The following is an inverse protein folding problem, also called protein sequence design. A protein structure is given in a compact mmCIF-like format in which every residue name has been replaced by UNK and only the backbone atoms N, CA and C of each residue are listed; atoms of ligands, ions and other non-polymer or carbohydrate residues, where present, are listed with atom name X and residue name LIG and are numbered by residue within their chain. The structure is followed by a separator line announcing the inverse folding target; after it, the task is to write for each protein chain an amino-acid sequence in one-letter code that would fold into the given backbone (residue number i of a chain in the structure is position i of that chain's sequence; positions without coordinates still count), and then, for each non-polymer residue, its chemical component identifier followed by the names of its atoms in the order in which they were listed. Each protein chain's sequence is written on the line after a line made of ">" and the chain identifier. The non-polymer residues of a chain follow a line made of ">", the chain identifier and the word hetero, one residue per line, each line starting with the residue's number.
data_IF_333963582815
#
_entry.id   IF_333963582815
#
_cell.length_a   1.000
_cell.length_b   1.000
_cell.length_c   1.000
_cell.angle_alpha   90.00
_cell.angle_beta   90.00
_cell.angle_gamma   90.00
#
_symmetry.space_group_name_H-M   'P 1'
#
loop_
_entity.id
_entity.type
_entity.pdbx_description
1 polymer ?
#
# COMPACT_ATOMS: atom_id res chain seq x y z
N UNK A 1 4.24 9.84 9.57
CA UNK A 1 3.74 11.06 10.39
C UNK A 1 2.33 10.07 11.21
N UNK A 2 2.77 9.82 12.40
CA UNK A 2 1.76 9.16 12.87
C UNK A 2 0.27 10.13 13.22
N UNK A 3 -0.94 9.74 12.26
CA UNK A 3 -2.16 10.28 12.61
C UNK A 3 -2.17 10.60 14.07
N UNK A 4 -2.47 11.51 14.54
CA UNK A 4 -2.75 11.32 15.87
C UNK A 4 -4.53 11.54 15.72
N UNK A 5 -5.12 10.29 16.89
CA UNK A 5 -5.94 10.20 17.12
C UNK A 5 -6.64 11.44 17.64
N UNK A 6 -8.12 11.93 17.36
CA UNK A 6 -8.43 13.00 17.21
C UNK A 6 -9.16 13.34 18.95
N UNK A 7 -9.28 11.55 19.78
CA UNK A 7 -9.55 12.04 21.30
C UNK A 7 -8.10 11.25 21.71
N UNK A 8 -8.05 11.46 23.18
CA UNK A 8 -6.82 10.63 23.84
C UNK A 8 -7.74 9.48 24.78
N UNK A 9 -8.95 10.24 25.58
CA UNK A 9 -9.74 9.51 26.65
C UNK A 9 -10.71 9.34 26.63
N UNK A 10 -11.24 7.99 26.40
CA UNK A 10 -13.01 7.71 26.77
C UNK A 10 -13.33 7.51 28.40
N UNK A 11 -13.99 8.29 29.00
CA UNK A 11 -14.44 7.78 30.18
C UNK A 11 -15.90 7.48 30.24
N UNK A 12 -16.13 6.60 30.99
CA UNK A 12 -17.48 6.09 30.89
C UNK A 12 -17.82 5.68 32.26
N UNK A 13 -19.12 6.40 32.59
CA UNK A 13 -19.46 6.60 33.80
C UNK A 13 -21.31 6.90 33.92
N UNK A 14 -22.18 6.49 34.83
CA UNK A 14 -23.49 6.77 35.07
C UNK A 14 -23.87 7.63 35.34
N UNK A 15 -23.03 7.99 35.98
CA UNK A 15 -23.30 9.81 36.44
C UNK A 15 -22.73 11.15 35.72
N UNK A 16 -23.61 11.50 35.11
CA UNK A 16 -22.88 13.13 34.17
C UNK A 16 -22.34 13.86 34.93
N UNK A 17 -21.98 13.76 36.92
CA UNK A 17 -21.64 15.12 37.26
C UNK A 17 -20.07 14.28 36.80
N UNK A 18 -20.18 13.05 37.45
CA UNK A 18 -18.90 12.71 37.64
C UNK A 18 -17.90 12.67 35.95
N UNK A 19 -18.45 12.75 34.66
CA UNK A 19 -18.02 12.82 33.91
C UNK A 19 -17.28 14.11 33.20
N UNK A 20 -18.62 15.18 34.02
CA UNK A 20 -18.42 16.73 33.67
C UNK A 20 -17.43 17.22 34.21
N UNK A 21 -16.93 16.55 35.53
CA UNK A 21 -16.17 16.96 36.44
C UNK A 21 -14.70 16.10 35.61
N UNK A 22 -14.61 14.89 35.75
CA UNK A 22 -13.09 14.39 35.37
C UNK A 22 -13.27 15.03 33.63
N UNK A 23 -13.94 15.25 32.93
CA UNK A 23 -13.50 16.07 31.29
C UNK A 23 -12.92 17.42 31.74
N UNK A 24 -13.34 18.17 32.75
CA UNK A 24 -12.87 19.49 32.81
C UNK A 24 -11.69 19.21 33.88
N UNK A 25 -10.69 18.43 34.73
CA UNK A 25 -10.11 18.08 34.94
C UNK A 25 -8.93 17.64 33.70
N UNK A 26 -9.46 16.59 33.14
CA UNK A 26 -8.43 16.42 31.77
C UNK A 26 -8.18 17.00 30.26
N UNK A 27 -9.04 17.85 30.38
CA UNK A 27 -9.16 19.26 29.18
C UNK A 27 -8.20 19.84 30.26
N UNK A 28 -8.15 20.94 31.73
CA UNK A 28 -6.94 21.37 32.03
C UNK A 28 -5.80 21.28 31.57
N UNK A 29 -5.58 19.80 31.66
CA UNK A 29 -4.46 18.98 31.22
C UNK A 29 -3.96 18.65 30.13
N UNK A 30 -4.60 19.18 29.04
CA UNK A 30 -4.42 19.26 27.99
C UNK A 30 -5.10 17.88 26.84
N UNK A 31 -5.49 16.89 27.50
CA UNK A 31 -5.97 15.79 27.12
C UNK A 31 -7.57 16.08 26.66
N UNK A 32 -7.87 15.39 25.48
CA UNK A 32 -9.15 15.15 24.39
C UNK A 32 -10.04 14.37 24.83
N UNK A 33 -10.89 14.26 25.36
CA UNK A 33 -11.86 13.32 26.01
C UNK A 33 -13.58 13.23 25.58
N UNK A 34 -13.47 11.93 25.28
CA UNK A 34 -14.83 11.68 24.97
C UNK A 34 -15.47 11.34 26.43
N UNK A 35 -16.62 11.47 26.10
CA UNK A 35 -17.72 10.43 27.61
C UNK A 35 -18.65 9.26 27.41
N UNK A 36 -19.39 8.84 27.66
CA UNK A 36 -20.38 7.45 27.35
C UNK A 36 -21.20 7.56 29.02
N UNK A 37 -22.37 7.55 28.78
CA UNK A 37 -23.28 7.44 29.89
C UNK A 37 -24.10 5.82 30.31
N UNK A 38 -23.76 5.35 28.92
CA UNK A 38 -24.22 3.77 29.05
C UNK A 38 -22.75 2.52 28.22
N UNK A 39 -23.01 1.34 28.10
CA UNK A 39 -22.28 1.01 27.59
C UNK A 39 -22.11 0.81 25.90
N UNK A 40 -23.37 0.81 25.66
CA UNK A 40 -23.97 0.83 24.01
C UNK A 40 -22.83 1.98 23.90
N UNK A 41 -22.99 3.09 23.77
CA UNK A 41 -22.58 4.47 23.13
C UNK A 41 -20.80 4.32 23.92
N UNK A 42 -20.60 3.90 24.87
CA UNK A 42 -18.98 3.82 25.29
C UNK A 42 -18.01 2.22 24.54
N UNK A 43 -18.90 1.50 23.80
CA UNK A 43 -18.71 0.36 23.22
C UNK A 43 -18.85 0.89 21.58
N UNK A 44 -19.33 1.91 20.79
CA UNK A 44 -19.53 2.59 19.95
C UNK A 44 -18.19 3.68 19.84
N UNK A 45 -17.85 4.03 20.71
CA UNK A 45 -16.92 5.45 20.97
C UNK A 45 -15.39 4.35 21.32
N UNK A 46 -15.50 3.20 21.70
CA UNK A 46 -14.10 2.66 21.51
C UNK A 46 -13.97 1.80 20.36
N UNK A 47 -14.98 1.49 19.34
CA UNK A 47 -14.73 1.42 18.08
C UNK A 47 -14.45 2.46 17.02
N UNK A 48 -15.06 3.57 16.91
CA UNK A 48 -15.49 4.38 15.74
C UNK A 48 -14.08 5.78 16.06
N UNK A 49 -13.84 5.80 17.65
CA UNK A 49 -12.66 6.88 18.07
C UNK A 49 -11.41 5.94 18.17
N UNK A 50 -11.34 4.55 18.72
CA UNK A 50 -10.19 3.60 19.12
C UNK A 50 -9.22 4.72 20.01
N UNK A 51 -9.68 5.32 21.17
CA UNK A 51 -9.28 6.37 22.24
C UNK A 51 -7.72 6.17 22.43
N UNK A 52 -7.09 6.44 23.09
CA UNK A 52 -5.20 5.47 23.71
C UNK A 52 -5.57 4.96 25.02
N UNK A 53 -6.70 6.14 26.00
CA UNK A 53 -7.03 5.14 27.04
C UNK A 53 -8.33 5.21 27.39
N UNK A 54 -9.09 3.88 27.42
CA UNK A 54 -10.46 4.04 28.55
C UNK A 54 -10.39 3.60 29.49
N UNK A 55 -11.39 4.97 30.50
CA UNK A 55 -11.69 4.65 32.25
C UNK A 55 -13.09 4.12 31.68
N UNK A 56 -13.44 2.99 32.56
CA UNK A 56 -14.53 2.16 32.80
C UNK A 56 -15.16 2.53 34.12
N UNK A 57 -16.16 2.60 34.33
CA UNK A 57 -17.13 2.29 35.57
C UNK A 57 -17.52 1.30 35.80
N UNK A 58 -17.40 0.43 36.82
CA UNK A 58 -18.49 -0.66 36.81
C UNK A 58 -19.57 -0.25 37.57
N UNK A 59 -20.61 0.15 36.71
CA UNK A 59 -22.51 0.12 36.95
C UNK A 59 -22.67 -0.90 36.58
N UNK A 60 -22.44 -1.82 36.15
CA UNK A 60 -22.96 -3.69 36.17
C UNK A 60 -22.46 -4.57 36.70
N UNK A 61 -23.34 -5.66 37.01
CA UNK A 61 -22.71 -6.69 37.42
C UNK A 61 -21.00 -7.52 37.04
N UNK A 62 -21.03 -7.60 38.40
CA UNK A 62 -19.15 -7.58 37.77
C UNK A 62 -18.90 -9.11 36.75
N UNK A 63 -19.77 -10.04 36.25
CA UNK A 63 -19.67 -10.87 35.35
C UNK A 63 -19.76 -10.51 33.87
N UNK A 64 -20.89 -9.20 33.74
CA UNK A 64 -21.51 -8.68 32.95
C UNK A 64 -20.48 -7.56 32.68
N UNK A 65 -19.74 -7.19 33.33
CA UNK A 65 -18.27 -6.32 32.97
C UNK A 65 -17.02 -6.92 32.24
N UNK A 66 -17.12 -8.08 33.06
CA UNK A 66 -16.36 -9.00 32.90
C UNK A 66 -16.64 -9.49 31.29
N UNK A 67 -17.40 -9.99 30.68
CA UNK A 67 -17.82 -10.04 29.17
C UNK A 67 -17.72 -9.03 28.56
N UNK A 68 -17.83 -7.49 28.82
CA UNK A 68 -17.49 -6.39 28.06
C UNK A 68 -15.55 -6.66 27.60
N UNK A 69 -15.53 -6.68 28.85
CA UNK A 69 -13.43 -7.06 28.85
C UNK A 69 -13.06 -8.31 27.74
N UNK A 70 -13.63 -8.82 27.78
CA UNK A 70 -13.66 -10.24 27.26
C UNK A 70 -13.78 -9.78 25.65
N UNK A 71 -14.98 -9.16 25.74
CA UNK A 71 -15.35 -8.70 23.83
C UNK A 71 -14.37 -7.69 23.25
N UNK A 72 -13.71 -6.57 24.45
CA UNK A 72 -12.72 -5.62 23.95
C UNK A 72 -11.42 -6.30 23.79
N UNK A 73 -11.14 -7.67 24.29
CA UNK A 73 -10.29 -8.56 23.13
C UNK A 73 -10.16 -9.07 22.25
N UNK A 74 -11.75 -9.63 22.27
CA UNK A 74 -11.49 -10.43 21.27
C UNK A 74 -11.74 -9.39 19.68
N UNK A 75 -12.19 -8.15 19.85
CA UNK A 75 -12.34 -7.24 18.44
C UNK A 75 -10.80 -6.76 18.83
N UNK A 76 -9.81 -6.89 19.28
CA UNK A 76 -8.56 -6.18 19.09
C UNK A 76 -8.61 -4.91 19.36
N UNK A 77 -9.41 -4.47 20.23
CA UNK A 77 -9.36 -3.06 21.02
C UNK A 77 -7.93 -2.91 21.63
N UNK A 78 -7.13 -1.57 20.75
CA UNK A 78 -5.50 -1.26 21.87
C UNK A 78 -5.89 -0.06 22.70
N UNK A 79 -6.76 -0.03 22.73
CA UNK A 79 -7.14 1.06 24.15
C UNK A 79 -6.14 0.51 25.23
N UNK A 80 -5.84 1.38 26.18
CA UNK A 80 -5.46 0.84 27.58
C UNK A 80 -6.80 0.46 29.09
N UNK A 81 -6.94 -0.45 29.46
CA UNK A 81 -7.94 0.10 29.93
C UNK A 81 -7.65 0.63 31.63
N UNK A 82 -8.41 1.38 32.17
CA UNK A 82 -8.24 1.55 33.39
C UNK A 82 -9.55 1.34 33.89
N UNK A 83 -9.92 0.34 35.16
CA UNK A 83 -11.43 0.57 35.74
C UNK A 83 -11.13 1.42 37.04
N UNK A 84 -12.39 1.94 37.33
CA UNK A 84 -13.13 3.45 37.87
C UNK A 84 -14.05 2.78 38.90
N UNK A 85 -14.02 2.46 40.02
CA UNK A 85 -14.89 1.78 40.85
C UNK A 85 -15.01 2.20 42.36
N UNK A 86 -16.41 2.51 42.69
CA UNK A 86 -16.82 2.66 44.25
C UNK A 86 -16.71 2.16 45.03
N UNK A 87 -16.92 0.62 44.27
CA UNK A 87 -16.80 -0.73 45.77
C UNK A 87 -14.87 -1.37 45.51
N UNK A 88 -14.57 -1.41 46.35
CA UNK A 88 -12.66 -1.94 46.75
C UNK A 88 -12.83 -3.40 46.22
N UNK A 89 -14.24 -3.91 46.25
CA UNK A 89 -14.01 -5.39 46.44
C UNK A 89 -13.88 -5.46 45.03
N UNK A 90 -14.30 -5.24 44.24
CA UNK A 90 -14.07 -4.80 42.82
C UNK A 90 -12.50 -5.63 42.17
N UNK A 91 -11.63 -5.13 43.11
CA UNK A 91 -10.50 -4.70 42.92
C UNK A 91 -9.72 -6.63 42.96
N UNK A 92 -10.39 -7.17 43.76
CA UNK A 92 -10.24 -9.01 43.98
C UNK A 92 -10.68 -9.59 43.13
N UNK A 93 -12.10 -9.21 42.34
CA UNK A 93 -12.80 -9.90 41.68
C UNK A 93 -12.54 -9.92 40.31
N UNK A 94 -11.85 -8.69 39.80
CA UNK A 94 -10.90 -8.51 38.60
C UNK A 94 -9.59 -8.69 38.42
N UNK A 95 -8.69 -10.12 37.70
CA UNK A 95 -7.93 -10.19 37.46
C UNK A 95 -7.13 -9.58 36.14
N UNK A 96 -6.71 -8.53 36.76
CA UNK A 96 -6.19 -7.61 35.90
C UNK A 96 -5.26 -7.91 34.88
N UNK A 97 -4.24 -8.87 34.90
CA UNK A 97 -3.74 -9.79 34.04
C UNK A 97 -4.52 -10.29 33.26
N UNK A 98 -5.54 -10.88 33.47
CA UNK A 98 -6.45 -11.70 32.78
C UNK A 98 -7.02 -10.94 31.63
N UNK A 99 -7.72 -9.66 32.10
CA UNK A 99 -8.79 -9.45 31.35
C UNK A 99 -8.07 -7.65 30.96
N UNK A 100 -6.31 -8.23 31.02
CA UNK A 100 -5.44 -6.94 30.31
C UNK A 100 -5.92 -5.35 30.97
N UNK A 101 -6.21 -5.54 32.43
CA UNK A 101 -6.77 -4.06 32.61
C UNK A 101 -5.38 -3.45 33.38
N UNK A 102 -4.67 -2.27 33.21
CA UNK A 102 -3.98 -1.36 33.35
C UNK A 102 -3.69 -1.08 34.79
N UNK A 103 -4.39 -0.84 35.48
CA UNK A 103 -5.45 -0.01 36.69
C UNK A 103 -6.29 0.11 36.91
N UNK A 104 -6.77 -0.17 38.02
CA UNK A 104 -8.07 -0.18 39.11
C UNK A 104 -8.28 1.06 40.05
N UNK A 105 -8.47 2.11 39.81
CA UNK A 105 -8.95 3.19 40.42
C UNK A 105 -9.95 3.05 41.32
N UNK A 106 -10.48 3.66 43.08
CA UNK A 106 -11.06 3.40 43.75
C UNK A 106 -11.77 4.86 43.61
N UNK A 107 -13.38 5.16 43.79
CA UNK A 107 -13.94 6.64 43.71
C UNK A 107 -14.24 6.79 45.36
N UNK A 108 -13.67 8.29 45.67
CA UNK A 108 -13.29 8.93 45.06
C UNK A 108 -11.99 9.07 44.67
N UNK A 109 -10.98 8.86 43.82
CA UNK A 109 -9.65 8.89 43.63
C UNK A 109 -9.26 10.70 43.48
N UNK A 110 -8.75 10.79 43.82
CA UNK A 110 -7.63 11.96 44.12
C UNK A 110 -7.29 12.99 42.72
N UNK A 111 -7.65 13.86 42.48
CA UNK A 111 -6.99 14.75 40.85
C UNK A 111 -5.56 14.02 40.94
N UNK A 112 -4.63 14.44 41.39
CA UNK A 112 -3.33 13.81 41.50
C UNK A 112 -3.27 12.40 41.11
N UNK A 113 -3.90 11.24 41.79
CA UNK A 113 -3.68 10.09 41.88
C UNK A 113 -4.39 9.95 40.22
N UNK A 114 -5.35 10.23 39.77
CA UNK A 114 -6.12 9.79 38.27
C UNK A 114 -4.92 10.22 37.17
N UNK A 115 -4.51 11.47 37.39
CA UNK A 115 -3.67 11.96 35.95
C UNK A 115 -2.54 10.78 36.57
N UNK A 116 -2.07 10.71 37.59
CA UNK A 116 -0.52 9.67 37.79
C UNK A 116 -1.06 8.75 36.86
N UNK A 117 -1.93 8.00 37.21
CA UNK A 117 -2.18 6.51 36.49
C UNK A 117 -2.38 6.83 35.17
N UNK A 118 -3.01 8.01 34.84
CA UNK A 118 -3.52 8.27 32.85
C UNK A 118 -2.21 8.01 32.29
N UNK A 119 -1.19 8.93 33.18
CA UNK A 119 0.22 9.65 32.30
C UNK A 119 1.07 8.28 32.22
N UNK A 120 0.62 7.59 33.25
CA UNK A 120 1.59 5.80 33.25
C UNK A 120 0.83 5.05 32.32
N UNK A 121 -0.14 5.15 31.80
CA UNK A 121 -1.08 4.32 30.71
C UNK A 121 -1.02 5.06 29.56
N UNK A 122 -0.79 6.08 29.21
CA UNK A 122 0.02 7.00 28.30
C UNK A 122 1.54 6.23 28.10
N UNK A 123 1.96 6.47 28.76
CA UNK A 123 3.74 5.67 28.28
C UNK A 123 3.63 4.05 27.84
N UNK A 124 3.01 3.80 28.80
CA UNK A 124 2.92 1.82 28.68
C UNK A 124 2.07 2.13 26.92
N UNK A 125 1.42 2.56 26.45
CA UNK A 125 0.54 2.72 25.19
C UNK A 125 1.19 3.07 24.50
N UNK A 126 2.45 4.51 24.27
CA UNK A 126 2.89 4.52 23.36
C UNK A 126 4.49 3.56 23.30
N UNK A 127 4.55 3.04 24.37
CA UNK A 127 6.06 2.46 24.31
C UNK A 127 5.36 0.50 24.00
N UNK A 128 3.92 0.21 24.24
CA UNK A 128 3.48 -1.05 23.25
C UNK A 128 3.45 -0.92 21.81
N UNK A 129 3.07 0.42 21.45
CA UNK A 129 2.83 0.77 19.69
C UNK A 129 4.60 0.93 19.45
N UNK A 130 5.59 1.25 20.19
CA UNK A 130 6.81 1.07 18.79
C UNK A 130 7.11 -0.05 19.25
N UNK A 131 7.13 -1.08 19.66
CA UNK A 131 7.09 -2.40 20.23
C UNK A 131 6.13 -3.10 18.97
N UNK A 132 5.20 -2.87 18.93
CA UNK A 132 4.41 -2.82 17.44
C UNK A 132 4.45 -2.96 16.23
N UNK A 133 5.05 -1.81 16.00
CA UNK A 133 5.98 -0.85 14.83
C UNK A 133 7.32 -1.77 14.50
N UNK A 134 8.10 -2.16 15.11
CA UNK A 134 9.13 -3.02 15.31
C UNK A 134 8.99 -4.53 14.90
N UNK A 135 7.95 -5.19 15.43
CA UNK A 135 7.68 -6.16 15.20
C UNK A 135 6.75 -6.78 14.12
N UNK A 136 5.89 -5.46 13.27
CA UNK A 136 5.16 -5.51 12.38
C UNK A 136 6.12 -5.32 10.84
N UNK A 137 7.42 -4.54 11.30
CA UNK A 137 9.02 -4.24 10.63
C UNK A 137 9.72 -5.60 10.14
N UNK A 138 9.65 -6.12 11.65
CA UNK A 138 10.54 -7.58 11.60
C UNK A 138 9.67 -8.36 10.75
N UNK A 139 8.07 -8.82 10.95
CA UNK A 139 7.30 -9.38 10.09
C UNK A 139 7.36 -9.06 8.73
N UNK A 140 7.31 -8.15 8.24
CA UNK A 140 7.73 -7.99 6.76
C UNK A 140 8.45 -8.18 6.81
N UNK A 141 9.61 -8.21 7.22
CA UNK A 141 11.38 -8.49 6.94
C UNK A 141 11.38 -10.27 6.86
N UNK A 142 10.48 -10.73 7.97
CA UNK A 142 10.68 -12.56 7.70
C UNK A 142 9.72 -13.16 6.39
N UNK A 143 8.56 -12.01 6.25
CA UNK A 143 7.96 -12.20 5.16
C UNK A 143 8.99 -12.50 3.80
N UNK A 144 9.59 -11.29 3.42
CA UNK A 144 10.39 -10.72 2.43
C UNK A 144 11.38 -12.13 2.24
N UNK A 145 12.10 -12.42 4.11
CA UNK A 145 12.86 -13.71 3.61
C UNK A 145 12.15 -14.84 3.19
N UNK A 146 10.87 -15.23 3.58
CA UNK A 146 10.58 -16.06 3.16
C UNK A 146 10.04 -16.52 1.96
N UNK A 147 9.63 -15.31 1.16
CA UNK A 147 9.22 -15.10 -0.25
C UNK A 147 10.52 -15.36 -1.21
N UNK A 148 11.47 -14.91 -0.34
CA UNK A 148 13.40 -15.32 -1.09
C UNK A 148 13.72 -16.83 -0.73
N UNK A 149 13.34 -17.15 0.45
CA UNK A 149 13.60 -18.68 0.69
C UNK A 149 12.81 -19.80 -0.39
N UNK A 150 11.40 -19.65 -0.59
CA UNK A 150 10.40 -20.74 -1.93
C UNK A 150 10.99 -19.83 -2.54
N UNK A 151 11.46 -18.47 -3.61
CA UNK A 151 11.97 -18.39 -4.66
C UNK A 151 13.21 -19.18 -4.56
N UNK A 152 14.05 -19.21 -3.83
CA UNK A 152 15.50 -19.99 -3.90
C UNK A 152 15.20 -21.60 -3.80
N UNK A 153 14.08 -21.81 -3.64
CA UNK A 153 13.42 -23.41 -3.28
C UNK A 153 13.31 -23.93 -4.88
N UNK A 154 12.29 -22.36 -4.93
CA UNK A 154 11.84 -23.04 -6.97
C UNK A 154 12.83 -22.84 -8.13
N UNK A 155 13.96 -22.39 -8.08
CA UNK A 155 15.22 -22.23 -8.61
C UNK A 155 15.75 -23.56 -8.54
N UNK A 156 15.39 -24.33 -8.10
CA UNK A 156 16.11 -25.20 -7.99
C UNK A 156 15.38 -26.82 -9.15
N UNK A 157 13.80 -26.13 -9.19
CA UNK A 157 12.44 -26.89 -10.06
C UNK A 157 12.78 -26.12 -11.37
N UNK A 158 13.84 -26.29 -12.44
CA UNK A 158 13.18 -26.31 -13.69
C UNK A 158 12.10 -26.96 -14.12
N UNK A 159 10.87 -26.68 -13.94
CA UNK A 159 9.94 -27.35 -14.49
C UNK A 159 8.53 -26.23 -14.92
N UNK A 160 8.13 -26.14 -15.97
CA UNK A 160 7.66 -24.93 -17.09
C UNK A 160 5.92 -24.61 -16.00
N UNK A 161 5.81 -25.83 -14.74
CA UNK A 161 4.58 -25.94 -14.13
C UNK A 161 4.80 -24.54 -12.98
N UNK A 162 6.11 -23.74 -12.92
CA UNK A 162 5.71 -23.11 -11.72
C UNK A 162 5.52 -21.59 -12.19
N UNK A 163 5.25 -21.53 -12.98
CA UNK A 163 4.66 -19.69 -13.67
C UNK A 163 3.46 -20.19 -13.51
N UNK A 164 2.66 -21.13 -14.05
CA UNK A 164 0.86 -20.53 -13.66
C UNK A 164 0.87 -20.52 -12.22
N UNK A 165 1.29 -21.85 -11.51
CA UNK A 165 1.06 -21.40 -9.84
C UNK A 165 1.86 -20.36 -9.72
N UNK A 166 2.69 -19.41 -9.78
CA UNK A 166 2.97 -18.30 -9.57
C UNK A 166 1.94 -17.50 -9.78
N UNK A 167 2.03 -17.00 -10.79
CA UNK A 167 0.39 -16.30 -11.35
C UNK A 167 -0.68 -16.23 -10.45
N UNK A 168 -1.42 -17.25 -10.36
CA UNK A 168 -2.26 -17.93 -9.92
C UNK A 168 -2.01 -17.25 -8.10
N UNK A 169 -1.20 -17.30 -7.39
CA UNK A 169 -0.34 -17.16 -6.00
C UNK A 169 -0.38 -15.78 -6.13
N UNK A 170 0.01 -14.63 -7.02
CA UNK A 170 0.08 -13.51 -7.54
C UNK A 170 -1.10 -12.83 -7.30
N UNK A 171 -1.75 -13.64 -8.27
CA UNK A 171 -3.75 -12.86 -8.50
C UNK A 171 -3.78 -12.91 -6.78
N UNK A 172 -3.97 -13.87 -6.27
CA UNK A 172 -4.57 -14.22 -4.96
C UNK A 172 -4.17 -13.88 -4.08
N UNK A 173 -2.66 -13.03 -4.31
CA UNK A 173 -2.55 -12.41 -3.33
C UNK A 173 -2.67 -10.58 -2.98
N UNK A 174 -2.85 -10.29 -4.72
CA UNK A 174 -2.87 -9.29 -4.95
C UNK A 174 -4.76 -9.07 -4.79
N UNK A 175 -5.77 -9.98 -4.93
CA UNK A 175 -7.18 -9.65 -4.69
C UNK A 175 -6.92 -10.01 -2.86
N UNK A 176 -6.17 -10.62 -2.05
CA UNK A 176 -6.49 -10.84 -1.00
C UNK A 176 -5.71 -9.86 0.11
N UNK A 177 -4.89 -9.67 -0.29
CA UNK A 177 -3.94 -8.53 1.00
C UNK A 177 -3.93 -6.97 0.42
N UNK A 178 -4.43 -6.71 -0.86
CA UNK A 178 -3.79 -5.13 -1.03
C UNK A 178 -5.42 -4.53 -1.70
N UNK A 179 -6.46 -3.87 -0.96
CA UNK A 179 -7.46 -3.58 -1.41
C UNK A 179 -8.65 -4.64 -1.97
N UNK A 180 -8.86 -5.63 -2.03
CA UNK A 180 -9.46 -6.46 -2.91
C UNK A 180 -10.91 -7.37 -1.84
N UNK A 181 -11.15 -8.90 -2.10
CA UNK A 181 -12.01 -8.93 -1.70
C UNK A 181 -11.87 -9.28 -0.20
N UNK A 182 -10.98 -9.41 0.49
CA UNK A 182 -11.11 -9.79 2.09
C UNK A 182 -11.27 -8.92 2.87
N UNK A 183 -11.17 -7.33 2.33
CA UNK A 183 -11.93 -6.30 3.03
C UNK A 183 -13.17 -5.65 1.98
N UNK A 184 -13.80 -6.39 1.35
CA UNK A 184 -15.31 -6.57 0.88
C UNK A 184 -15.77 -7.72 1.98
N UNK A 185 -15.51 -8.85 2.43
CA UNK A 185 -15.88 -9.75 3.15
C UNK A 185 -15.92 -9.42 4.79
N UNK A 186 -15.09 -8.39 5.08
CA UNK A 186 -15.44 -8.30 5.94
C UNK A 186 -16.05 -6.92 6.72
N UNK A 187 -16.28 -6.18 5.12
CA UNK A 187 -17.53 -4.73 5.23
C UNK A 187 -18.72 -5.75 5.53
N UNK A 188 -18.90 -6.55 4.94
CA UNK A 188 -20.13 -7.63 4.20
C UNK A 188 -20.39 -7.99 5.92
N UNK A 189 -19.36 -8.43 6.89
CA UNK A 189 -19.31 -9.15 7.89
C UNK A 189 -19.68 -7.86 8.75
N UNK A 190 -19.30 -6.94 8.98
CA UNK A 190 -19.63 -5.81 9.24
C UNK A 190 -20.88 -5.09 9.71
N UNK A 191 -21.26 -5.02 8.23
CA UNK A 191 -22.79 -4.97 7.70
C UNK A 191 -24.08 -6.10 8.58
N UNK A 192 -23.61 -7.24 8.17
CA UNK A 192 -24.38 -7.97 8.98
C UNK A 192 -24.15 -8.25 10.30
N UNK A 193 -23.34 -7.45 11.08
CA UNK A 193 -23.12 -7.47 12.24
C UNK A 193 -23.85 -6.50 12.82
N UNK A 194 -23.98 -4.73 11.95
CA UNK A 194 -24.31 -3.65 12.81
C UNK A 194 -25.47 -3.23 11.95
N UNK A 195 -25.75 -4.06 11.19
CA UNK A 195 -26.83 -3.56 10.67
C UNK A 195 -28.86 -3.91 11.30
N UNK A 196 -29.41 -3.01 11.15
CA UNK A 196 -30.92 -2.47 11.69
C UNK A 196 -31.61 -2.94 10.66
N UNK A 197 -32.77 -3.96 10.87
CA UNK A 197 -34.03 -4.59 9.87
C UNK A 197 -34.93 -2.95 10.49
N UNK A 198 -35.21 -2.73 9.50
CA UNK A 198 -36.71 -1.84 9.50
C UNK A 198 -37.43 -1.60 8.38
N UNK A 199 -38.59 -2.32 8.81
CA UNK A 199 -39.71 -2.02 7.63
C UNK A 199 -38.81 -2.71 5.84
N UNK A 200 -38.19 -4.00 6.60
CA UNK A 200 -37.98 -4.84 5.22
C UNK A 200 -36.63 -4.38 4.22
N UNK A 201 -35.71 -3.24 5.32
CA UNK A 201 -34.63 -3.03 5.39
C UNK A 201 -33.71 -2.71 6.27
N UNK A 202 -32.53 -2.85 5.42
CA UNK A 202 -31.43 -3.12 6.79
C UNK A 202 -30.54 -1.28 6.62
N UNK A 203 -30.40 -0.76 7.90
CA UNK A 203 -29.92 0.41 7.62
C UNK A 203 -28.62 0.17 8.23
N UNK A 204 -27.71 1.08 7.43
CA UNK A 204 -26.27 0.30 7.16
C UNK A 204 -25.37 2.20 7.72
N UNK A 205 -24.47 1.78 8.35
CA UNK A 205 -23.35 3.05 8.28
C UNK A 205 -22.95 3.37 7.54
N UNK A 206 -23.16 4.69 7.29
CA UNK A 206 -22.95 5.24 5.93
C UNK A 206 -21.51 5.42 5.51
N UNK A 207 -20.11 5.13 6.39
CA UNK A 207 -19.12 5.11 5.96
C UNK A 207 -18.95 3.52 5.20
N UNK A 208 -19.27 2.73 6.02
CA UNK A 208 -19.22 1.21 5.78
C UNK A 208 -19.77 0.92 4.07
N UNK A 209 -20.73 1.76 4.15
CA UNK A 209 -21.41 1.87 2.94
C UNK A 209 -20.55 2.44 1.76
N UNK A 210 -19.96 3.70 1.78
CA UNK A 210 -18.59 4.90 1.41
C UNK A 210 -18.05 3.39 0.70
N UNK A 211 -17.40 2.57 2.16
CA UNK A 211 -15.80 2.00 1.64
C UNK A 211 -16.01 0.41 1.05
N UNK A 212 -17.06 0.61 1.17
CA UNK A 212 -18.12 -0.87 0.49
C UNK A 212 -17.85 -0.58 -1.12
N UNK A 213 -18.61 0.65 -1.48
CA UNK A 213 -18.86 1.23 -3.19
C UNK A 213 -17.14 1.69 -3.54
N UNK A 214 -16.45 2.02 -2.61
CA UNK A 214 -14.91 2.22 -3.04
C UNK A 214 -13.89 1.00 -3.07
N UNK A 215 -14.66 0.13 -2.28
CA UNK A 215 -13.81 -1.51 -2.82
C UNK A 215 -14.32 -1.99 -3.36
N UNK A 216 -15.42 -2.02 -4.36
CA UNK A 216 -16.33 -2.37 -5.02
C UNK A 216 -15.37 -1.95 -6.42
N UNK A 217 -15.35 -0.42 -6.25
CA UNK A 217 -14.56 0.57 -7.68
C UNK A 217 -13.44 0.16 -7.82
N UNK A 218 -12.69 -0.16 -7.01
CA UNK A 218 -11.23 -0.79 -6.85
C UNK A 218 -11.12 -2.19 -7.14
N UNK A 219 -12.08 -2.99 -7.15
CA UNK A 219 -12.10 -4.72 -7.52
C UNK A 219 -12.14 -4.26 -9.01
N UNK A 220 -13.45 -3.86 -9.75
CA UNK A 220 -13.85 -3.51 -10.91
C UNK A 220 -12.55 -2.99 -11.53
N UNK A 221 -12.24 -1.89 -11.10
CA UNK A 221 -10.49 -1.68 -11.91
C UNK A 221 -9.82 -2.96 -12.26
N UNK A 222 -9.49 -3.77 -11.24
CA UNK A 222 -8.85 -4.90 -10.79
C UNK A 222 -8.97 -5.80 -11.91
N UNK A 223 -10.30 -6.28 -12.15
CA UNK A 223 -10.99 -7.27 -13.55
C UNK A 223 -10.84 -6.62 -14.79
N UNK A 224 -11.05 -5.12 -14.82
CA UNK A 224 -10.77 -4.13 -16.13
C UNK A 224 -9.08 -4.47 -16.58
N UNK A 225 -8.38 -4.54 -15.67
CA UNK A 225 -7.01 -5.06 -15.89
C UNK A 225 -6.63 -6.64 -16.62
N UNK A 226 -7.23 -7.27 -15.60
CA UNK A 226 -7.22 -8.87 -16.09
C UNK A 226 -6.97 -9.02 -17.35
N UNK A 227 -8.91 -8.20 -17.88
CA UNK A 227 -9.30 -8.33 -19.55
C UNK A 227 -8.05 -7.36 -20.16
N UNK A 228 -7.63 -6.83 -19.63
CA UNK A 228 -6.53 -5.77 -20.50
C UNK A 228 -5.77 -6.98 -20.92
N UNK A 229 -5.06 -7.30 -19.53
CA UNK A 229 -4.03 -8.82 -19.54
C UNK A 229 -4.42 -9.59 -21.01
N UNK A 230 -5.50 -10.35 -20.75
CA UNK A 230 -6.29 -10.98 -21.40
C UNK A 230 -6.23 -11.11 -23.11
N UNK A 231 -6.82 -9.88 -23.17
CA UNK A 231 -6.89 -9.24 -24.46
C UNK A 231 -5.45 -9.25 -25.07
N UNK A 232 -4.64 -8.38 -24.37
CA UNK A 232 -3.13 -8.29 -24.97
C UNK A 232 -2.41 -10.04 -25.37
N UNK A 233 -3.06 -10.87 -24.55
CA UNK A 233 -2.07 -12.31 -25.39
C UNK A 233 -3.08 -12.06 -26.07
N UNK A 234 -4.33 -11.86 -26.65
CA UNK A 234 -5.36 -12.20 -27.80
C UNK A 234 -4.90 -11.56 -29.34
N UNK A 235 -4.46 -10.48 -28.71
CA UNK A 235 -4.00 -9.46 -30.26
C UNK A 235 -2.62 -9.62 -30.94
N UNK A 236 -3.24 -9.81 -32.14
CA UNK A 236 -2.72 -10.13 -33.12
C UNK A 236 -1.82 -8.55 -33.77
N UNK A 237 -0.62 -8.33 -33.43
CA UNK A 237 -0.14 -7.14 -33.70
C UNK A 237 0.18 -7.51 -35.23
N UNK A 238 -0.50 -6.79 -36.25
CA UNK A 238 0.01 -6.38 -37.32
C UNK A 238 0.91 -5.76 -37.33
N UNK A 239 2.39 -6.28 -38.01
CA UNK A 239 3.51 -5.14 -38.37
C UNK A 239 3.64 -5.06 -39.68
N UNK A 240 3.81 -2.81 -39.41
CA UNK A 240 4.23 -2.33 -40.88
C UNK A 240 5.35 -1.94 -41.28
N UNK A 241 5.92 -0.95 -41.93
CA UNK A 241 6.99 -0.53 -42.26
C UNK A 241 7.09 1.11 -41.28
N UNK A 242 7.90 1.09 -40.59
CA UNK A 242 8.36 2.62 -39.89
C UNK A 242 9.69 3.21 -40.25
N UNK A 243 9.36 4.25 -40.78
CA UNK A 243 10.04 5.29 -41.06
C UNK A 243 11.07 5.85 -39.96
N UNK A 244 12.22 6.20 -40.31
CA UNK A 244 12.93 7.47 -39.37
C UNK A 244 12.15 8.69 -38.77
N UNK A 245 11.60 9.05 -40.05
CA UNK A 245 10.60 10.44 -39.31
C UNK A 245 9.48 9.83 -38.21
N UNK A 246 8.83 8.73 -39.21
CA UNK A 246 7.30 8.14 -37.90
C UNK A 246 8.13 8.00 -36.83
N UNK A 247 9.21 7.30 -36.52
CA UNK A 247 9.71 6.99 -34.95
C UNK A 247 9.75 8.31 -34.16
N UNK A 248 10.68 9.16 -34.96
CA UNK A 248 10.52 10.59 -33.95
C UNK A 248 9.49 11.00 -33.69
N UNK A 249 8.01 10.93 -34.71
CA UNK A 249 7.05 11.30 -34.61
C UNK A 249 6.39 11.01 -32.83
N UNK A 250 6.70 9.81 -33.16
CA UNK A 250 5.76 8.34 -32.15
C UNK A 250 6.60 9.13 -30.92
N UNK A 251 7.82 8.96 -30.91
CA UNK A 251 8.79 9.54 -29.35
C UNK A 251 8.30 10.66 -28.96
N UNK A 252 8.26 12.01 -29.98
CA UNK A 252 8.06 13.35 -29.33
C UNK A 252 6.32 13.24 -29.04
N UNK A 253 5.28 12.55 -29.72
CA UNK A 253 4.28 12.16 -29.40
C UNK A 253 4.02 11.86 -27.80
N UNK A 254 4.82 10.83 -28.02
CA UNK A 254 5.23 9.99 -26.40
C UNK A 254 5.55 11.28 -25.18
N UNK A 255 6.45 11.66 -25.69
CA UNK A 255 7.40 13.11 -24.76
C UNK A 255 6.11 13.75 -24.51
N UNK A 256 5.23 14.28 -24.96
CA UNK A 256 3.93 15.28 -24.40
C UNK A 256 3.10 14.47 -24.25
N UNK A 257 2.67 13.32 -24.52
CA UNK A 257 1.87 12.43 -23.63
C UNK A 257 2.11 12.46 -21.97
N UNK A 258 3.40 12.16 -21.76
CA UNK A 258 3.85 12.04 -20.57
C UNK A 258 4.36 12.88 -19.79
N UNK A 259 4.38 14.13 -20.17
CA UNK A 259 4.74 15.39 -19.75
C UNK A 259 4.19 15.72 -18.84
N UNK A 260 2.71 15.21 -18.21
CA UNK A 260 2.16 15.22 -17.01
C UNK A 260 2.32 14.98 -15.80
N UNK A 261 3.18 13.69 -16.47
CA UNK A 261 4.18 12.80 -15.06
C UNK A 261 5.01 13.37 -14.91
N UNK A 262 6.08 13.75 -16.05
CA UNK A 262 7.25 14.73 -15.77
C UNK A 262 7.19 15.39 -14.77
N UNK A 263 6.16 16.97 -15.13
CA UNK A 263 6.26 17.37 -13.98
C UNK A 263 6.35 17.11 -12.61
N UNK A 264 5.43 16.61 -11.98
CA UNK A 264 5.11 15.85 -10.64
C UNK A 264 6.67 15.56 -9.92
N UNK A 265 7.54 15.67 -10.84
CA UNK A 265 8.38 15.63 -9.81
C UNK A 265 9.86 16.77 -10.71
N UNK A 266 9.60 17.37 -11.20
CA UNK A 266 10.21 18.64 -11.97
C UNK A 266 11.69 17.75 -12.87
N UNK A 267 11.41 16.88 -13.43
CA UNK A 267 12.34 16.20 -14.59
C UNK A 267 13.08 16.72 -15.43
N UNK A 268 13.88 16.15 -16.30
CA UNK A 268 14.36 16.73 -17.73
C UNK A 268 14.29 15.61 -18.42
N UNK A 269 13.76 15.79 -19.70
CA UNK A 269 14.29 14.59 -20.58
C UNK A 269 15.20 15.32 -21.81
N UNK A 270 16.44 14.40 -21.41
CA UNK A 270 17.35 14.76 -22.62
C UNK A 270 16.98 13.35 -24.22
N UNK A 271 17.03 14.10 -25.06
CA UNK A 271 16.95 13.29 -26.45
C UNK A 271 18.69 13.54 -27.17
N UNK A 272 19.03 12.39 -26.68
CA UNK A 272 20.61 12.57 -27.72
C UNK A 272 20.04 11.18 -29.16
N UNK A 273 20.54 11.85 -30.24
CA UNK A 273 21.06 11.54 -31.70
C UNK A 273 19.94 10.53 -31.99
N UNK A 274 18.28 10.98 -32.72
CA UNK A 274 17.30 10.43 -32.26
C UNK A 274 17.49 9.60 -34.06
N UNK A 275 18.31 9.78 -34.98
CA UNK A 275 18.54 9.31 -36.02
C UNK A 275 18.37 8.19 -36.78
N UNK A 276 17.42 7.53 -37.10
CA UNK A 276 17.72 5.81 -37.24
C UNK A 276 17.83 6.00 -38.86
N UNK A 277 18.88 5.20 -39.07
CA UNK A 277 19.11 5.02 -40.40
C UNK A 277 18.36 3.95 -41.17
N UNK A 278 17.82 2.77 -41.16
CA UNK A 278 17.10 2.40 -41.62
C UNK A 278 15.54 2.21 -40.79
N UNK A 279 14.53 1.49 -41.75
CA UNK A 279 12.81 1.45 -41.10
C UNK A 279 12.93 -0.02 -40.18
N UNK A 280 12.27 0.07 -39.51
CA UNK A 280 12.01 -0.74 -38.71
C UNK A 280 10.55 -1.75 -38.98
N UNK A 281 10.33 -2.85 -39.32
CA UNK A 281 9.49 -3.45 -39.20
C UNK A 281 8.53 -3.86 -37.82
N UNK A 282 7.46 -3.25 -37.10
CA UNK A 282 6.98 -3.07 -36.09
C UNK A 282 5.44 -2.35 -36.46
N UNK A 283 4.78 -2.78 -35.21
CA UNK A 283 3.65 -2.27 -34.82
C UNK A 283 3.56 -0.38 -33.90
N UNK A 284 2.89 0.62 -35.26
CA UNK A 284 3.40 2.35 -34.50
C UNK A 284 2.43 2.35 -33.06
N UNK A 285 1.60 1.59 -32.90
CA UNK A 285 0.69 1.31 -31.54
C UNK A 285 1.24 1.31 -30.05
N UNK A 286 2.11 0.11 -30.81
CA UNK A 286 2.30 -0.93 -29.59
C UNK A 286 4.04 -0.14 -29.23
N UNK A 287 4.62 0.81 -30.39
CA UNK A 287 5.38 1.35 -29.99
C UNK A 287 5.32 2.87 -28.86
N UNK A 288 4.11 2.99 -29.59
CA UNK A 288 3.61 4.26 -28.56
C UNK A 288 3.15 3.74 -27.27
N UNK A 289 2.59 2.76 -27.11
CA UNK A 289 2.23 2.29 -25.50
C UNK A 289 3.61 1.95 -25.11
N UNK A 290 4.77 0.94 -25.59
CA UNK A 290 5.61 0.62 -25.07
C UNK A 290 6.87 1.71 -24.23
N UNK A 291 6.51 2.67 -24.82
CA UNK A 291 7.35 4.17 -25.26
C UNK A 291 6.75 5.21 -23.68
N UNK A 292 5.63 5.23 -23.51
CA UNK A 292 4.85 5.49 -22.64
C UNK A 292 4.97 4.95 -21.12
N UNK A 293 4.87 3.50 -21.46
CA UNK A 293 5.10 2.88 -20.04
C UNK A 293 6.22 2.89 -19.81
N UNK A 294 7.62 2.66 -20.29
CA UNK A 294 8.74 2.92 -20.28
C UNK A 294 9.47 4.08 -19.57
N UNK A 295 8.44 5.29 -20.65
CA UNK A 295 8.77 7.01 -19.99
C UNK A 295 8.26 7.01 -18.47
N UNK A 296 7.16 6.59 -18.11
CA UNK A 296 6.11 6.82 -17.01
C UNK A 296 6.80 5.94 -15.84
N UNK A 297 7.12 4.60 -16.22
CA UNK A 297 7.87 4.07 -14.63
C UNK A 297 9.68 4.90 -14.28
N UNK A 298 10.19 5.44 -15.81
CA UNK A 298 11.49 6.20 -15.58
C UNK A 298 10.86 7.53 -14.53
N UNK A 299 9.92 8.26 -14.77
CA UNK A 299 9.12 9.44 -14.10
C UNK A 299 9.16 8.71 -12.82
N UNK A 300 8.53 7.81 -12.68
CA UNK A 300 8.36 7.16 -11.23
C UNK A 300 9.42 6.50 -10.12
N UNK A 301 10.20 6.01 -11.12
CA UNK A 301 11.46 5.64 -10.09
C UNK A 301 12.88 6.43 -10.31
N UNK A 302 12.49 7.23 -10.53
CA UNK A 302 14.19 8.33 -10.71
C UNK A 302 13.63 9.79 -9.68
N UNK A 303 14.72 10.10 -8.80
CA UNK A 303 14.49 11.01 -7.78
C UNK A 303 14.31 12.06 -8.96
N UNK A 304 13.53 13.52 -7.82
CA UNK A 304 13.22 14.74 -8.15
C UNK A 304 14.23 15.45 -8.84
N UNK A 305 14.00 16.30 -9.87
CA UNK A 305 15.07 16.83 -10.54
C UNK A 305 16.13 16.05 -11.22
N UNK A 306 15.81 14.79 -11.77
CA UNK A 306 16.39 14.35 -12.28
C UNK A 306 16.77 13.92 -13.99
N UNK A 307 17.49 13.82 -14.42
CA UNK A 307 17.62 13.83 -15.98
C UNK A 307 16.73 12.64 -16.63
N UNK A 308 16.23 11.72 -17.31
CA UNK A 308 16.02 10.77 -18.13
C UNK A 308 16.40 10.97 -19.64
N UNK A 309 17.05 10.26 -19.96
CA UNK A 309 17.87 10.13 -21.22
C UNK A 309 17.47 9.22 -22.29
N UNK A 310 16.65 9.35 -23.75
CA UNK A 310 16.35 8.66 -24.43
C UNK A 310 17.45 8.63 -25.62
N UNK A 311 17.93 7.75 -25.96
CA UNK A 311 19.31 7.46 -26.88
C UNK A 311 18.82 6.34 -27.73
N UNK A 312 19.55 6.16 -28.68
CA UNK A 312 19.04 5.08 -29.80
C UNK A 312 20.60 4.23 -29.47
N UNK A 313 20.64 2.69 -30.05
CA UNK A 313 21.59 1.74 -30.54
C UNK A 313 21.36 1.41 -31.99
N UNK A 314 22.57 1.13 -32.54
CA UNK A 314 22.76 0.43 -33.32
C UNK A 314 23.29 -0.88 -33.91
N UNK A 315 23.26 -2.14 -34.08
CA UNK A 315 23.73 -2.95 -34.19
C UNK A 315 24.02 -3.49 -35.92
N UNK A 316 24.33 -4.15 -36.12
CA UNK A 316 23.87 -4.84 -37.88
C UNK A 316 22.54 -5.34 -38.27
N UNK A 317 22.31 -6.37 -37.36
CA UNK A 317 20.81 -6.96 -36.51
C UNK A 317 19.71 -6.51 -36.24
N UNK A 318 19.96 -5.17 -35.07
CA UNK A 318 18.51 -5.03 -34.58
C UNK A 318 18.85 -2.90 -34.48
N UNK A 319 17.61 -2.75 -33.89
CA UNK A 319 17.71 -1.06 -33.60
C UNK A 319 17.15 -1.07 -32.62
N UNK A 320 17.63 -0.84 -31.15
CA UNK A 320 17.43 -0.24 -30.03
C UNK A 320 17.23 0.82 -29.61
N UNK A 321 16.02 1.26 -29.23
CA UNK A 321 15.63 2.44 -28.17
C UNK A 321 16.76 2.29 -26.58
N UNK A 322 16.83 3.25 -26.38
CA UNK A 322 17.26 2.98 -24.65
C UNK A 322 16.80 4.52 -24.11
N UNK A 323 15.78 3.92 -23.31
CA UNK A 323 15.50 4.64 -21.79
C UNK A 323 16.28 4.44 -20.81
N UNK A 324 16.90 5.68 -20.90
CA UNK A 324 18.40 5.57 -19.23
C UNK A 324 17.90 6.80 -17.96
N UNK A 325 17.80 6.58 -16.55
CA UNK A 325 17.34 7.18 -15.71
C UNK A 325 17.77 6.54 -14.24
N UNK A 326 18.03 7.92 -13.70
CA UNK A 326 18.92 7.85 -12.38
C UNK A 326 18.11 6.91 -11.06
N UNK A 327 18.52 6.06 -10.05
CA UNK A 327 17.84 5.17 -9.50
C UNK A 327 17.76 6.12 -8.51
N UNK A 328 16.39 5.87 -8.07
CA UNK A 328 16.08 6.45 -6.38
C UNK A 328 16.44 5.68 -5.64
N UNK A 329 17.20 6.17 -4.33
CA UNK A 329 17.70 5.82 -3.29
C UNK A 329 16.37 5.57 -2.30
N UNK A 330 15.84 4.57 -1.94
CA UNK A 330 14.90 4.23 -0.67
C UNK A 330 15.30 3.36 0.40
N UNK A 331 15.28 3.76 1.52
CA UNK A 331 15.86 3.56 2.81
C UNK A 331 15.09 2.18 2.97
N UNK A 332 15.92 0.87 3.45
CA UNK A 332 15.36 -0.15 3.60
C UNK A 332 14.52 -1.12 2.63
N UNK A 333 14.31 -0.74 0.97
CA UNK A 333 14.22 -1.39 -0.14
C UNK A 333 15.15 -1.44 -1.13
N UNK A 334 14.79 -2.37 -2.04
CA UNK A 334 15.71 -2.67 -3.16
C UNK A 334 16.04 -1.25 -4.14
N UNK A 335 17.30 -0.80 -4.80
CA UNK A 335 17.65 0.32 -5.25
C UNK A 335 17.91 -0.51 -6.80
N UNK A 336 17.70 0.03 -7.61
CA UNK A 336 17.52 0.19 -9.01
C UNK A 336 16.82 -1.01 -9.34
N UNK A 337 17.78 -2.33 -9.93
CA UNK A 337 17.33 -3.36 -10.65
C UNK A 337 18.72 -4.60 -10.62
N UNK A 338 18.20 -4.66 -9.38
CA UNK A 338 19.42 -5.87 -9.39
C UNK A 338 19.65 -7.37 -10.18
N UNK A 339 20.86 -7.72 -11.17
CA UNK A 339 20.70 -8.54 -11.67
C UNK A 339 19.86 -10.11 -11.47
N UNK A 340 19.53 -10.60 -9.73
CA UNK A 340 18.65 -11.28 -9.75
C UNK A 340 16.95 -11.25 -10.30
N UNK A 341 16.87 -9.77 -10.40
CA UNK A 341 15.25 -9.60 -10.69
C UNK A 341 14.95 -8.88 -12.01
N UNK A 342 16.27 -9.09 -12.70
CA UNK A 342 15.68 -8.70 -14.19
C UNK A 342 14.73 -9.19 -15.08
N UNK A 343 14.63 -10.62 -14.63
CA UNK A 343 13.47 -11.28 -15.37
C UNK A 343 12.34 -11.54 -14.66
N UNK A 344 12.14 -11.26 -13.28
CA UNK A 344 11.00 -11.06 -12.69
C UNK A 344 10.49 -10.29 -12.98
N UNK A 345 11.04 -8.73 -13.02
CA UNK A 345 10.37 -7.53 -13.09
C UNK A 345 9.16 -7.74 -14.32
N UNK A 346 9.28 -8.30 -15.02
CA UNK A 346 8.27 -9.27 -16.41
C UNK A 346 7.08 -9.61 -16.14
N UNK A 347 7.01 -10.44 -14.90
CA UNK A 347 5.77 -10.90 -14.23
C UNK A 347 4.93 -10.42 -13.87
N UNK A 348 3.78 -10.78 -14.05
CA UNK A 348 2.10 -10.21 -13.70
C UNK A 348 2.67 -9.93 -12.34
N UNK A 349 2.01 -8.73 -11.96
CA UNK A 349 1.95 -7.99 -10.56
C UNK A 349 2.95 -7.71 -9.38
N UNK A 350 4.11 -8.14 -10.33
CA UNK A 350 5.71 -8.17 -9.23
C UNK A 350 6.04 -6.81 -9.47
N UNK A 351 6.18 -6.21 -8.19
CA UNK A 351 6.88 -5.07 -8.02
C UNK A 351 8.03 -5.32 -7.17
N UNK A 352 9.60 -4.61 -7.91
CA UNK A 352 10.76 -4.57 -6.73
C UNK A 352 9.92 -3.97 -5.09
N UNK A 353 9.43 -2.55 -5.44
CA UNK A 353 9.04 -1.59 -4.50
C UNK A 353 7.75 -0.87 -4.52
N UNK A 354 7.12 -1.30 -3.68
CA UNK A 354 5.19 -0.39 -3.94
C UNK A 354 5.62 0.97 -3.54
N UNK A 355 5.59 1.77 -4.72
CA UNK A 355 5.56 3.28 -4.71
C UNK A 355 4.23 3.52 -4.27
N UNK A 356 3.73 4.07 -3.64
CA UNK A 356 2.28 4.81 -3.22
C UNK A 356 2.42 6.29 -3.51
N UNK A 357 2.79 6.62 -4.60
CA UNK A 357 2.40 8.13 -5.52
C UNK A 357 1.00 8.03 -6.12
N UNK A 358 0.21 8.61 -5.44
CA UNK A 358 -1.27 8.88 -5.84
C UNK A 358 -1.43 9.94 -7.14
N UNK A 359 -0.35 10.74 -7.49
CA UNK A 359 -0.50 11.22 -8.41
C UNK A 359 -0.02 10.35 -10.16
N UNK A 360 0.69 9.18 -9.68
CA UNK A 360 0.67 8.54 -10.81
C UNK A 360 -0.11 7.56 -10.91
N UNK A 361 -1.81 7.59 -10.63
CA UNK A 361 -3.03 6.95 -10.60
C UNK A 361 -3.59 6.58 -11.86
N UNK A 362 -3.30 7.47 -12.41
CA UNK A 362 -3.92 7.94 -13.93
C UNK A 362 -2.78 6.52 -15.19
N UNK A 363 -1.96 6.18 -14.77
CA UNK A 363 -1.18 4.87 -15.15
C UNK A 363 -2.20 3.63 -15.98
N UNK A 364 -2.33 4.17 -17.56
CA UNK A 364 -3.06 3.26 -18.36
C UNK A 364 -2.19 1.39 -18.04
N UNK A 365 -1.72 1.22 -17.74
CA UNK A 365 -0.98 0.08 -17.35
C UNK A 365 -0.21 -0.22 -16.31
N UNK A 366 -1.02 0.29 -14.82
CA UNK A 366 -0.57 0.17 -13.92
C UNK A 366 -1.03 -1.00 -12.83
N UNK A 367 -1.10 -1.34 -11.64
CA UNK A 367 -0.78 -2.66 -10.83
C UNK A 367 0.30 -3.55 -11.12
N UNK A 368 1.45 -2.73 -12.04
CA UNK A 368 2.43 -4.11 -11.67
C UNK A 368 2.20 -4.43 -13.42
N UNK A 369 0.97 -4.72 -14.07
CA UNK A 369 0.74 -5.33 -15.40
C UNK A 369 1.82 -4.88 -17.09
N UNK A 370 2.44 -3.53 -16.66
CA UNK A 370 2.31 -2.64 -17.88
C UNK A 370 4.37 -3.31 -18.28
N UNK A 371 4.87 -3.82 -17.66
CA UNK A 371 6.10 -4.36 -18.35
C UNK A 371 6.21 -5.68 -18.88
N UNK A 372 4.89 -6.60 -18.10
CA UNK A 372 4.15 -7.77 -18.65
C UNK A 372 3.54 -7.88 -20.08
N UNK A 373 3.04 -6.71 -20.02
CA UNK A 373 1.63 -6.69 -21.25
C UNK A 373 2.80 -6.52 -22.52
N UNK A 374 3.75 -5.53 -22.23
CA UNK A 374 5.04 -5.32 -23.45
C UNK A 374 5.83 -6.05 -23.21
N UNK A 375 5.89 -7.13 -22.64
CA UNK A 375 7.02 -7.78 -22.85
C UNK A 375 6.94 -9.06 -23.77
N UNK A 376 5.33 -9.48 -23.56
CA UNK A 376 4.56 -10.29 -23.84
C UNK A 376 4.13 -9.68 -25.61
N UNK A 377 3.72 -8.63 -25.90
CA UNK A 377 3.52 -8.04 -27.10
C UNK A 377 4.64 -7.87 -28.22
N UNK A 378 5.20 -7.65 -27.12
CA UNK A 378 6.95 -7.41 -28.11
C UNK A 378 7.92 -8.96 -28.54
N UNK A 379 7.65 -9.93 -27.70
CA UNK A 379 8.06 -10.74 -28.00
C UNK A 379 7.26 -11.51 -29.17
N UNK A 380 6.05 -11.37 -29.32
CA UNK A 380 4.90 -11.94 -30.26
C UNK A 380 5.64 -11.43 -31.68
N UNK A 381 6.31 -9.94 -31.65
CA UNK A 381 6.74 -8.89 -33.08
C UNK A 381 8.01 -9.42 -33.13
N UNK A 382 8.73 -10.64 -32.41
CA UNK A 382 10.31 -10.97 -32.62
C UNK A 382 11.25 -9.84 -31.41
N UNK A 383 10.57 -8.71 -31.05
CA UNK A 383 11.72 -7.86 -30.48
C UNK A 383 11.90 -8.36 -28.94
N UNK A 384 12.86 -7.54 -28.53
CA UNK A 384 13.13 -7.84 -27.27
C UNK A 384 12.99 -6.44 -26.35
N UNK A 385 13.24 -6.39 -24.40
CA UNK A 385 13.31 -5.65 -24.06
C UNK A 385 13.99 -6.30 -22.90
N UNK A 386 15.18 -5.28 -22.54
CA UNK A 386 15.96 -5.96 -21.13
C UNK A 386 15.56 -4.64 -20.53
N UNK A 387 15.76 -4.41 -19.04
CA UNK A 387 16.14 -3.63 -18.03
C UNK A 387 17.21 -4.42 -16.96
N UNK A 388 18.42 -3.64 -17.28
CA UNK A 388 19.94 -3.71 -16.86
C UNK A 388 19.91 -2.43 -16.18
N UNK A 389 21.27 -2.41 -14.99
CA UNK A 389 21.91 -1.27 -14.40
C UNK A 389 23.02 -1.21 -15.21
N UNK A 390 23.59 0.21 -15.37
CA UNK A 390 24.86 0.43 -15.88
C UNK A 390 25.28 1.74 -14.79
N UNK A 391 26.74 1.61 -15.17
CA UNK A 391 27.83 2.55 -14.41
C UNK A 391 27.95 3.88 -15.19
N UNK A 392 27.09 5.48 -15.59
CA UNK A 392 27.34 6.37 -16.11
C UNK A 392 29.32 7.23 -15.59
N UNK A 393 29.72 6.99 -16.27
CA UNK A 393 31.24 7.54 -16.44
C UNK A 393 31.25 9.52 -16.65
N UNK A 394 30.16 9.73 -16.94
CA UNK A 394 29.62 10.85 -17.92
C UNK A 394 29.89 12.25 -16.80
N UNK A 395 29.75 11.84 -15.35
CA UNK A 395 30.02 12.83 -14.01
C UNK A 395 31.57 12.73 -13.82
N UNK A 396 32.11 13.76 -13.74
CA UNK A 396 33.52 13.81 -13.11
C UNK A 396 34.19 13.78 -11.51
N UNK A 397 33.06 13.03 -11.05
CA UNK A 397 33.06 13.00 -10.23
C UNK A 397 33.11 11.93 -8.79
N UNK A 398 32.48 11.10 -9.70
CA UNK A 398 31.74 9.68 -9.36
C UNK A 398 31.12 8.44 -10.68
N UNK A 399 31.10 7.12 -10.65
CA UNK A 399 30.55 6.73 -11.88
C UNK A 399 28.94 6.59 -11.09
N UNK A 400 27.99 6.77 -11.69
CA UNK A 400 26.67 6.91 -10.38
C UNK A 400 26.20 5.65 -11.54
N UNK A 401 25.38 4.85 -10.62
CA UNK A 401 24.20 3.39 -11.10
C UNK A 401 23.11 4.36 -11.58
N UNK A 402 22.75 4.25 -13.18
CA UNK A 402 21.63 4.47 -13.98
C UNK A 402 21.23 3.07 -14.56
N UNK A 403 19.68 3.16 -14.58
CA UNK A 403 18.45 1.96 -15.21
C UNK A 403 18.94 2.27 -16.09
N UNK A 404 18.37 1.22 -17.24
CA UNK A 404 18.41 1.59 -18.92
C UNK A 404 17.66 0.68 -19.55
N UNK A 405 16.22 0.57 -19.86
CA UNK A 405 15.55 0.40 -20.37
C UNK A 405 15.77 0.35 -21.94
N UNK A 406 16.02 -1.00 -22.53
CA UNK A 406 16.29 -1.06 -23.66
C UNK A 406 15.43 -2.20 -24.42
N UNK A 407 14.14 -1.48 -25.43
CA UNK A 407 13.45 -2.46 -26.84
C UNK A 407 14.78 -2.68 -27.67
N UNK A 408 14.99 -3.93 -27.99
CA UNK A 408 15.41 -4.11 -29.65
C UNK A 408 14.68 -4.55 -30.53
N UNK A 409 14.54 -3.91 -32.14
CA UNK A 409 13.58 -3.90 -32.66
C UNK A 409 14.55 -4.26 -33.87
N UNK A 410 14.13 -5.62 -35.15
CA UNK A 410 14.51 -5.88 -35.67
C UNK A 410 14.18 -4.77 -37.03
N UNK A 411 15.05 -4.75 -37.97
CA UNK A 411 15.38 -4.18 -38.91
C UNK A 411 13.95 -4.71 -40.65
N UNK A 412 13.40 -3.84 -41.08
CA UNK A 412 12.55 -4.30 -41.79
C UNK A 412 13.23 -4.54 -43.38
N UNK A 413 13.21 -6.13 -42.96
CA UNK A 413 13.97 -6.94 -44.52
C UNK A 413 13.70 -6.41 -45.79
#
# INVERSE_FOLDING_TARGET
>A
MTEKTEYDILIVDQDRFILERMESILQDYGYKTLTAVNIGNAMEQLLFYNPRIAILEIFVPIEQFKNILRTLQKIRNDSVIIVYTDNPENKNLLDAKVFRIFDILIKPASPGELLTTIKNAIDFSEERKKVFEVALESEERLKEQLEWMVWKEHRKSTTKTSAGKYLVENIKHSIFQGLGLGVLITLIDLMSIGSKEESGYYAVPSNIFKDLIKNGDNARKLMDKLDTISGAFDIDYESEKITDMEIREIIHKTIDKAEKFRKIKNQKIVTDGLNFKRPIKFNKHLLDVTLTELLTNSFKYSPTESTIYISKFHSDEFQSIMIMNSIMVMKGRIEGIPREYENAIFEPFYRLNRIHDERFFEEELGFGIGLTVIHNSLNQLGSQIHLYEVLDHSSSSKPERKVVAEIKIPFFK
#
